data_IF_378690789908
#
_entry.id   IF_378690789908
#
_cell.length_a   1.000
_cell.length_b   1.000
_cell.length_c   1.000
_cell.angle_alpha   90.00
_cell.angle_beta   90.00
_cell.angle_gamma   90.00
#
_symmetry.space_group_name_H-M   'P 1'
#
loop_
_entity.id
_entity.type
_entity.pdbx_description
1 polymer ?
#
# COMPACT_ATOMS: atom_id res chain seq x y z
N UNK A 1 -8.79 -16.01 12.88
CA UNK A 1 -7.48 -16.27 11.90
C UNK A 1 -7.04 -15.04 11.61
N UNK A 2 -5.98 -14.57 12.02
CA UNK A 2 -5.32 -13.23 12.37
C UNK A 2 -5.17 -12.84 10.30
N UNK A 3 -6.05 -11.82 10.25
CA UNK A 3 -5.73 -11.15 8.56
C UNK A 3 -4.67 -10.14 8.97
N UNK A 4 -3.20 -10.51 8.33
CA UNK A 4 -2.36 -9.54 8.12
C UNK A 4 -1.58 -9.22 6.96
N UNK A 5 -1.49 -8.02 6.61
CA UNK A 5 -1.36 -6.99 5.40
C UNK A 5 0.16 -6.57 5.35
N UNK A 6 0.80 -7.71 4.58
CA UNK A 6 2.32 -6.89 4.18
C UNK A 6 1.92 -5.87 3.28
N UNK A 7 2.50 -4.24 3.48
CA UNK A 7 2.80 -3.21 2.09
C UNK A 7 4.29 -3.00 2.47
N UNK A 8 4.84 -3.90 1.25
CA UNK A 8 6.03 -3.23 1.17
C UNK A 8 6.02 -1.76 0.30
N UNK A 9 6.44 -0.64 0.79
CA UNK A 9 6.69 0.49 0.68
C UNK A 9 8.61 0.82 0.27
N UNK A 10 8.49 1.02 -1.29
CA UNK A 10 9.69 1.53 -1.94
C UNK A 10 9.86 3.12 -2.28
N UNK A 11 10.69 3.26 -1.63
CA UNK A 11 11.43 4.54 -1.63
C UNK A 11 11.45 5.57 -2.52
N UNK A 12 11.59 5.01 -4.27
CA UNK A 12 11.63 5.65 -5.18
C UNK A 12 10.38 5.91 -6.14
N UNK A 13 9.85 7.37 -6.01
CA UNK A 13 8.95 8.29 -6.58
C UNK A 13 10.00 9.26 -7.39
N UNK A 14 10.60 8.20 -8.22
CA UNK A 14 11.31 9.22 -9.58
C UNK A 14 11.82 8.48 -10.23
N UNK A 15 11.41 8.52 -11.31
CA UNK A 15 11.94 8.53 -12.74
C UNK A 15 12.55 7.04 -13.43
N UNK A 16 11.99 6.03 -13.92
CA UNK A 16 13.08 5.43 -14.56
C UNK A 16 14.36 5.41 -14.84
N UNK A 17 15.35 4.55 -14.15
CA UNK A 17 16.72 4.39 -14.10
C UNK A 17 16.71 3.36 -14.70
N UNK A 18 17.65 2.64 -15.13
CA UNK A 18 17.47 1.45 -15.57
C UNK A 18 17.76 0.42 -14.23
N UNK A 19 17.39 -0.60 -14.48
CA UNK A 19 18.04 -2.18 -13.26
C UNK A 19 19.73 -2.14 -12.76
N UNK A 20 20.03 -2.08 -14.14
CA UNK A 20 21.56 -2.54 -13.56
C UNK A 20 22.38 -1.42 -13.08
N UNK A 21 21.99 -0.09 -12.63
CA UNK A 21 22.92 1.06 -11.90
C UNK A 21 21.67 1.30 -10.74
N UNK A 22 20.75 0.14 -10.76
CA UNK A 22 20.47 -0.28 -8.83
C UNK A 22 20.65 -0.98 -8.30
N UNK A 23 21.35 -2.07 -8.78
CA UNK A 23 21.79 -3.36 -8.58
C UNK A 23 23.35 -2.60 -8.39
N UNK A 24 24.63 -2.08 -8.84
CA UNK A 24 25.97 -1.56 -8.48
C UNK A 24 25.10 -0.37 -7.37
N UNK A 25 24.15 0.31 -7.08
CA UNK A 25 24.47 1.13 -5.73
C UNK A 25 23.89 0.02 -4.55
N UNK A 26 23.46 -0.73 -4.46
CA UNK A 26 22.84 -1.72 -3.81
C UNK A 26 23.94 -2.47 -3.32
N UNK A 27 24.84 -3.53 -3.92
CA UNK A 27 26.30 -3.49 -3.48
C UNK A 27 26.87 -2.89 -2.85
N UNK A 28 27.33 -1.87 -3.48
CA UNK A 28 27.86 -0.98 -2.24
C UNK A 28 27.39 -0.73 -1.04
N UNK A 29 26.31 -0.59 -0.68
CA UNK A 29 25.29 -0.33 0.47
C UNK A 29 25.71 -1.75 1.36
N UNK A 30 25.00 -3.16 0.34
CA UNK A 30 25.17 -4.20 1.53
C UNK A 30 26.95 -3.93 1.94
N UNK A 31 28.17 -4.23 0.75
CA UNK A 31 29.18 -4.36 0.92
C UNK A 31 29.71 -3.92 2.46
N UNK A 32 28.86 -2.30 2.25
CA UNK A 32 29.20 -1.35 3.52
C UNK A 32 28.97 -1.68 5.16
N UNK A 33 27.87 -2.34 4.89
CA UNK A 33 26.70 -2.87 5.69
C UNK A 33 27.92 -4.03 6.77
N UNK A 34 28.48 -4.90 5.39
CA UNK A 34 28.77 -5.91 6.31
C UNK A 34 30.40 -5.87 6.77
N UNK A 35 30.44 -5.05 6.42
CA UNK A 35 32.07 -4.43 7.17
C UNK A 35 31.38 -3.87 8.74
N UNK A 36 30.62 -2.84 8.75
CA UNK A 36 30.46 -2.28 10.28
C UNK A 36 29.81 -3.95 11.18
N UNK A 37 29.39 -4.51 10.32
CA UNK A 37 28.96 -5.89 11.61
C UNK A 37 30.16 -6.75 11.76
N UNK A 38 30.99 -6.88 11.23
CA UNK A 38 32.04 -7.29 11.71
C UNK A 38 32.79 -7.09 12.39
N UNK A 39 32.77 -5.45 13.01
CA UNK A 39 33.68 -4.62 13.99
C UNK A 39 33.28 -5.24 15.54
N UNK A 40 32.08 -5.80 15.89
CA UNK A 40 32.22 -5.42 17.13
C UNK A 40 31.83 -6.65 18.25
N UNK A 41 32.42 -7.59 18.33
CA UNK A 41 32.79 -8.41 18.94
C UNK A 41 33.87 -8.46 20.08
N UNK A 42 33.92 -7.06 21.12
CA UNK A 42 34.72 -7.30 22.15
C UNK A 42 34.03 -6.56 23.13
N UNK A 43 34.35 -6.72 23.96
CA UNK A 43 33.37 -6.15 25.12
C UNK A 43 34.24 -5.39 26.13
N UNK A 44 34.03 -4.00 25.33
CA UNK A 44 34.85 -2.97 26.39
C UNK A 44 33.83 -2.10 26.94
N UNK A 45 33.60 -2.08 28.66
CA UNK A 45 32.33 -1.35 29.58
C UNK A 45 33.40 0.19 29.71
N UNK A 46 32.78 1.13 28.70
CA UNK A 46 32.39 2.37 29.78
C UNK A 46 31.67 3.98 29.01
N UNK A 47 30.98 4.30 29.30
CA UNK A 47 30.25 5.75 29.46
C UNK A 47 29.36 5.53 28.09
N UNK A 48 27.96 5.27 28.67
CA UNK A 48 26.99 4.91 27.71
C UNK A 48 25.89 6.07 28.33
N UNK A 49 25.61 6.96 28.03
CA UNK A 49 24.85 8.21 27.74
C UNK A 49 24.46 9.04 26.40
N UNK A 50 25.46 9.33 25.45
CA UNK A 50 24.93 10.62 24.80
C UNK A 50 25.21 10.01 23.10
N UNK A 51 25.89 9.17 23.01
CA UNK A 51 25.99 8.41 21.67
C UNK A 51 24.84 7.72 21.02
N UNK A 52 24.43 7.41 21.90
CA UNK A 52 23.23 6.79 21.87
C UNK A 52 21.87 6.98 20.87
N UNK A 53 21.70 8.56 21.03
CA UNK A 53 20.85 9.30 20.03
C UNK A 53 21.29 9.90 18.88
N UNK A 54 22.46 9.93 18.31
CA UNK A 54 22.97 10.47 17.47
C UNK A 54 22.44 9.13 16.21
N UNK A 55 23.05 8.08 16.52
CA UNK A 55 22.87 6.88 15.54
C UNK A 55 21.34 6.27 15.39
N UNK A 56 20.76 6.48 16.09
CA UNK A 56 19.06 6.14 15.49
C UNK A 56 18.44 7.10 14.72
N UNK A 57 19.20 8.12 14.59
CA UNK A 57 18.60 8.98 13.36
C UNK A 57 19.25 9.11 12.26
N UNK A 58 20.32 8.48 12.10
CA UNK A 58 20.70 8.22 10.75
C UNK A 58 19.98 6.64 9.64
N UNK A 59 19.19 5.90 10.74
CA UNK A 59 18.97 4.47 9.74
C UNK A 59 17.34 4.94 9.76
N UNK A 60 16.26 5.87 9.87
CA UNK A 60 15.21 6.23 10.33
C UNK A 60 14.62 5.71 8.57
N UNK A 61 15.26 5.95 7.99
CA UNK A 61 14.29 5.81 6.23
C UNK A 61 15.25 5.04 5.26
N UNK A 62 16.37 3.77 5.69
CA UNK A 62 16.97 2.56 5.18
C UNK A 62 15.60 2.02 4.17
N UNK A 63 15.35 1.27 4.87
CA UNK A 63 14.13 0.03 4.48
C UNK A 63 13.58 -0.41 5.33
N UNK A 64 12.23 0.09 5.54
CA UNK A 64 11.56 -0.42 6.12
C UNK A 64 9.98 -1.14 5.89
N UNK A 65 9.88 -2.52 5.95
CA UNK A 65 8.36 -2.82 5.73
C UNK A 65 7.71 -3.11 6.74
N UNK A 66 6.35 -2.44 6.61
CA UNK A 66 5.55 -1.89 7.81
C UNK A 66 4.22 -2.98 7.60
N UNK A 67 3.81 -3.90 8.17
CA UNK A 67 2.82 -4.60 8.53
C UNK A 67 1.71 -4.20 8.97
N UNK A 68 0.18 -3.98 8.49
CA UNK A 68 -0.75 -3.37 9.68
C UNK A 68 -2.29 -4.59 9.70
N UNK A 69 -2.72 -4.99 10.88
CA UNK A 69 -3.43 -5.37 10.98
C UNK A 69 -5.00 -5.20 12.21
N UNK A 70 -5.38 -6.43 12.48
CA UNK A 70 -6.64 -6.55 13.90
C UNK A 70 -6.01 -5.77 15.12
N UNK A 71 -7.21 -5.35 15.61
CA UNK A 71 -6.37 -5.03 17.47
C UNK A 71 -5.17 -4.03 17.35
N UNK A 72 -5.40 -3.15 16.10
CA UNK A 72 -4.37 -2.03 16.12
C UNK A 72 -2.67 -2.60 16.15
N UNK A 73 -2.76 -4.12 15.28
CA UNK A 73 -1.69 -4.47 15.45
C UNK A 73 -0.68 -3.95 14.31
N UNK A 74 0.79 -3.39 14.65
CA UNK A 74 1.74 -3.40 13.52
C UNK A 74 2.75 -3.98 13.81
N UNK A 75 3.50 -4.09 13.04
CA UNK A 75 5.03 -5.23 12.44
C UNK A 75 5.72 -4.29 11.86
N UNK A 76 6.87 -3.95 12.56
CA UNK A 76 8.15 -3.56 11.11
C UNK A 76 9.26 -4.05 11.27
N UNK A 77 9.88 -4.35 10.08
CA UNK A 77 10.99 -5.66 9.91
C UNK A 77 12.18 -4.54 9.11
N UNK A 78 13.53 -4.24 9.48
CA UNK A 78 14.47 -3.53 8.21
C UNK A 78 14.63 -4.64 7.02
N UNK A 79 14.69 -5.77 7.11
CA UNK A 79 15.00 -6.79 6.02
C UNK A 79 13.95 -7.90 5.58
N UNK A 80 12.94 -7.92 6.33
CA UNK A 80 11.69 -8.71 5.95
C UNK A 80 11.73 -10.24 6.76
N UNK A 81 12.90 -10.00 7.50
CA UNK A 81 12.91 -11.81 8.23
C UNK A 81 12.61 -11.86 9.68
N UNK A 82 13.06 -10.51 10.37
CA UNK A 82 12.65 -10.44 11.70
C UNK A 82 11.45 -9.14 12.20
N UNK A 83 10.35 -9.57 12.84
CA UNK A 83 9.22 -9.05 12.71
C UNK A 83 9.23 -8.30 14.26
N UNK A 84 9.16 -7.12 13.96
CA UNK A 84 8.77 -6.18 15.63
C UNK A 84 7.55 -6.03 15.92
N UNK A 85 6.66 -5.94 16.97
CA UNK A 85 5.52 -5.52 17.35
C UNK A 85 5.51 -3.74 17.27
N UNK A 86 5.10 -3.43 17.48
CA UNK A 86 4.63 -1.77 17.55
C UNK A 86 3.75 -1.57 18.01
N UNK A 87 3.93 -0.80 19.20
CA UNK A 87 2.65 -0.31 20.51
C UNK A 87 2.25 0.98 19.41
N UNK A 88 0.40 0.60 18.72
CA UNK A 88 0.17 1.55 18.05
C UNK A 88 -1.17 2.48 18.71
N UNK A 89 -1.35 2.25 20.40
CA UNK A 89 -2.45 3.01 20.99
C UNK A 89 -3.25 2.68 20.43
N UNK A 90 -3.77 2.18 19.39
CA UNK A 90 -5.46 1.43 18.72
C UNK A 90 -5.26 0.59 18.82
N UNK A 91 -7.14 0.22 19.24
CA UNK A 91 -7.41 -1.58 19.13
C UNK A 91 -8.43 -1.53 17.91
N UNK A 92 -8.41 -0.50 17.15
CA UNK A 92 -9.16 -0.55 16.00
C UNK A 92 -7.97 -1.79 14.87
N UNK A 93 -8.95 -2.08 14.08
CA UNK A 93 -8.37 -3.25 12.91
C UNK A 93 -7.65 -2.31 11.69
N UNK A 94 -6.79 -1.91 11.76
CA UNK A 94 -6.09 -1.50 10.94
C UNK A 94 -6.04 -2.10 8.99
N UNK A 95 -6.09 -1.30 7.98
CA UNK A 95 -6.37 -1.88 6.70
C UNK A 95 -5.13 -1.44 5.99
N UNK A 96 -4.50 -0.14 6.04
CA UNK A 96 -3.14 0.46 4.91
C UNK A 96 -2.65 0.97 5.68
N UNK A 97 -1.44 1.12 4.70
CA UNK A 97 -0.15 1.98 5.68
C UNK A 97 -0.07 2.28 4.32
N UNK A 98 0.73 3.61 3.89
CA UNK A 98 1.52 4.34 3.45
C UNK A 98 2.53 5.46 3.66
N UNK A 99 3.79 5.53 3.30
CA UNK A 99 4.56 6.37 3.28
C UNK A 99 4.81 7.78 2.08
N UNK A 100 4.83 8.94 3.28
CA UNK A 100 5.10 9.90 1.61
C UNK A 100 5.41 10.89 2.93
N UNK A 101 6.17 12.25 2.35
CA UNK A 101 6.44 13.72 2.79
C UNK A 101 7.09 12.94 4.47
N UNK A 102 7.96 12.14 4.70
CA UNK A 102 9.28 11.39 5.42
C UNK A 102 8.11 11.11 6.50
N UNK A 103 6.89 10.56 6.46
CA UNK A 103 6.12 10.08 7.29
C UNK A 103 4.92 8.63 6.75
N UNK A 104 5.25 7.73 7.84
CA UNK A 104 4.18 6.62 7.65
C UNK A 104 2.47 6.65 8.06
N UNK A 105 1.90 6.74 7.01
CA UNK A 105 0.43 7.10 7.85
C UNK A 105 -0.32 5.58 7.39
N UNK A 106 -0.97 5.65 8.45
CA UNK A 106 -1.88 4.09 8.80
C UNK A 106 -3.46 4.56 8.81
N UNK A 107 -4.23 3.80 8.09
CA UNK A 107 -5.46 3.95 8.53
C UNK A 107 -6.67 2.83 8.46
N UNK A 108 -7.56 3.34 9.63
CA UNK A 108 -8.67 1.72 9.80
C UNK A 108 -9.87 2.14 10.42
N UNK A 109 -10.56 1.15 10.57
CA UNK A 109 -11.84 1.00 10.93
C UNK A 109 -12.35 2.73 12.12
N UNK A 110 -12.72 3.04 12.37
CA UNK A 110 -13.48 4.01 13.11
C UNK A 110 -13.33 5.10 13.03
N UNK A 111 -12.87 5.95 11.54
CA UNK A 111 -11.66 6.85 11.09
C UNK A 111 -10.46 7.13 12.00
N UNK A 112 -10.07 5.57 12.35
CA UNK A 112 -8.94 5.63 12.84
C UNK A 112 -7.72 6.13 11.84
N UNK A 113 -6.41 7.18 12.29
CA UNK A 113 -5.32 7.19 11.50
C UNK A 113 -4.46 7.66 12.44
N UNK A 114 -3.08 6.76 11.92
CA UNK A 114 -1.57 6.87 13.01
C UNK A 114 -1.21 7.13 12.38
N UNK A 115 0.14 7.99 12.52
CA UNK A 115 1.32 8.44 11.76
C UNK A 115 2.33 8.07 12.14
N UNK A 116 3.43 8.05 11.87
CA UNK A 116 4.86 7.74 12.40
C UNK A 116 5.88 8.45 11.63
N UNK A 117 7.27 8.75 12.38
CA UNK A 117 8.06 9.29 11.19
C UNK A 117 9.52 7.99 11.23
N UNK A 118 9.39 7.38 12.12
CA UNK A 118 10.27 6.38 12.70
C UNK A 118 9.97 4.63 12.33
N UNK A 119 8.66 4.62 12.34
CA UNK A 119 8.14 3.10 12.22
C UNK A 119 7.90 2.94 14.03
N UNK A 120 8.32 3.45 14.63
CA UNK A 120 8.75 2.95 16.08
C UNK A 120 7.17 3.34 17.23
N UNK A 121 7.61 5.06 17.21
CA UNK A 121 6.86 5.79 17.94
C UNK A 121 4.87 6.16 17.22
N UNK A 122 4.01 5.64 17.19
CA UNK A 122 3.20 5.96 16.53
C UNK A 122 1.86 6.74 17.46
N UNK A 123 1.35 8.15 16.54
CA UNK A 123 0.70 9.22 17.15
C UNK A 123 -0.78 8.81 16.34
N UNK A 124 -1.46 9.13 17.00
CA UNK A 124 -3.42 9.19 16.83
C UNK A 124 -3.87 10.12 16.11
N UNK A 125 -4.24 10.98 14.94
CA UNK A 125 -4.57 11.96 14.12
C UNK A 125 -6.02 11.98 14.57
N UNK A 126 -6.74 13.16 14.30
CA UNK A 126 -7.67 13.55 14.01
C UNK A 126 -8.52 13.23 12.40
N UNK A 127 -9.21 12.33 12.09
CA UNK A 127 -9.86 12.50 11.11
C UNK A 127 -11.10 13.04 10.61
N UNK A 128 -11.38 13.68 11.53
CA UNK A 128 -12.92 14.14 11.31
C UNK A 128 -13.82 13.22 11.12
N UNK A 129 -14.23 11.91 10.91
CA UNK A 129 -14.73 11.06 10.80
C UNK A 129 -14.71 9.37 11.47
N UNK A 130 -16.21 9.02 11.94
CA UNK A 130 -16.13 7.41 12.50
C UNK A 130 -16.33 6.63 11.81
N UNK A 131 -16.03 7.35 9.95
CA UNK A 131 -16.55 5.69 8.89
C UNK A 131 -14.83 5.42 9.05
N UNK A 132 -15.26 3.92 8.42
CA UNK A 132 -14.17 2.42 8.03
C UNK A 132 -13.29 3.49 7.22
N UNK A 133 -12.18 3.52 7.03
CA UNK A 133 -11.02 3.83 6.40
C UNK A 133 -10.52 2.64 6.00
N UNK A 134 -10.60 2.55 4.15
CA UNK A 134 -9.99 1.09 3.78
C UNK A 134 -9.11 1.55 3.53
N UNK A 135 -8.53 2.66 2.70
CA UNK A 135 -7.08 2.82 1.70
C UNK A 135 -6.47 3.63 1.86
N UNK A 136 -5.06 4.26 2.04
CA UNK A 136 -4.18 5.51 1.61
C UNK A 136 -3.37 5.58 0.39
N UNK A 137 -2.99 6.33 -0.30
CA UNK A 137 -2.04 6.90 -1.12
C UNK A 137 -1.42 7.94 -0.89
N UNK A 138 -0.05 8.28 -1.20
CA UNK A 138 0.43 8.74 -1.38
C UNK A 138 1.01 9.31 -2.71
N UNK A 139 0.99 10.81 -3.53
CA UNK A 139 1.49 11.14 -4.73
C UNK A 139 0.82 13.07 -4.60
N UNK A 140 1.62 13.10 -5.26
CA UNK A 140 1.70 14.54 -5.54
C UNK A 140 1.71 15.52 -4.59
N UNK A 141 2.81 15.06 -3.63
CA UNK A 141 2.86 15.48 -2.55
C UNK A 141 1.91 16.02 -1.37
N UNK A 142 0.50 15.21 -1.45
CA UNK A 142 -0.82 14.69 -0.63
C UNK A 142 -1.08 13.36 -0.28
N UNK A 143 -1.39 12.99 1.09
CA UNK A 143 -1.65 11.90 1.12
C UNK A 143 -3.45 11.79 1.04
N UNK A 144 -3.79 10.49 0.24
CA UNK A 144 -5.07 10.60 -0.24
C UNK A 144 -5.71 9.45 0.66
N UNK A 145 -6.92 9.37 1.43
CA UNK A 145 -7.50 8.40 2.29
C UNK A 145 -8.80 7.93 1.11
N UNK A 146 -9.26 6.94 1.34
CA UNK A 146 -10.70 6.84 0.99
C UNK A 146 -11.26 5.74 2.06
N UNK A 147 -12.68 5.64 1.80
CA UNK A 147 -13.39 5.05 2.81
C UNK A 147 -14.86 4.99 2.58
N UNK A 148 -16.00 4.09 3.83
CA UNK A 148 -17.21 4.12 3.41
C UNK A 148 -18.05 5.32 3.75
N UNK A 149 -19.52 4.89 3.00
CA UNK A 149 -19.70 6.12 2.46
C UNK A 149 -19.45 7.37 1.43
N UNK A 150 -18.95 6.99 0.94
CA UNK A 150 -17.54 7.89 0.16
C UNK A 150 -16.75 8.77 0.70
N UNK A 151 -16.29 8.54 1.52
CA UNK A 151 -15.22 9.03 2.49
C UNK A 151 -14.02 9.37 1.78
N UNK A 152 -13.47 10.67 1.17
CA UNK A 152 -12.19 11.22 0.94
C UNK A 152 -11.85 11.77 1.78
N UNK A 153 -10.31 11.87 2.34
CA UNK A 153 -9.83 12.47 3.16
C UNK A 153 -8.65 12.87 2.81
N UNK A 154 -7.73 14.17 2.33
CA UNK A 154 -6.42 14.53 2.47
C UNK A 154 -5.67 15.33 3.02
N UNK A 155 -4.53 15.22 3.22
CA UNK A 155 -3.20 15.85 4.09
C UNK A 155 -2.05 15.77 3.41
N UNK A 156 -1.53 17.50 3.43
CA UNK A 156 0.01 17.47 3.10
C UNK A 156 1.06 16.77 3.43
N UNK A 157 0.61 16.66 4.77
CA UNK A 157 1.62 16.23 5.94
C UNK A 157 1.41 14.97 6.98
N UNK A 158 0.11 14.33 6.48
CA UNK A 158 -0.32 13.10 7.08
C UNK A 158 -0.99 13.58 8.85
N UNK A 159 -1.10 15.18 8.90
CA UNK A 159 -1.41 15.33 10.89
C UNK A 159 -2.61 16.10 10.41
N UNK A 160 -3.20 17.06 9.43
CA UNK A 160 -4.25 17.89 9.69
C UNK A 160 -4.86 17.53 8.36
N UNK A 161 -6.38 16.91 8.25
CA UNK A 161 -6.60 15.87 7.82
C UNK A 161 -7.95 16.80 6.62
N UNK A 162 -8.53 16.89 5.45
CA UNK A 162 -9.40 17.55 5.12
C UNK A 162 -10.44 16.40 3.97
N UNK A 163 -11.54 16.73 4.49
CA UNK A 163 -12.56 16.30 4.07
C UNK A 163 -13.15 16.68 2.49
N UNK A 164 -13.22 15.75 1.77
CA UNK A 164 -13.52 15.69 0.23
C UNK A 164 -14.86 15.59 -0.26
N UNK A 165 -15.26 16.15 -1.45
CA UNK A 165 -16.82 15.60 -1.63
C UNK A 165 -16.03 14.46 -2.54
N UNK A 166 -16.74 13.50 -2.41
CA UNK A 166 -16.52 12.03 -3.64
C UNK A 166 -17.66 11.97 -4.70
N UNK A 167 -18.74 12.93 -4.34
CA UNK A 167 -19.56 12.68 -5.30
C UNK A 167 -20.49 11.36 -5.21
N UNK A 168 -20.36 10.74 -4.27
CA UNK A 168 -20.97 9.47 -4.06
C UNK A 168 -21.20 8.64 -2.63
N UNK A 169 -22.02 8.48 -2.28
CA UNK A 169 -22.17 7.66 -1.11
C UNK A 169 -22.19 6.03 -1.01
N UNK A 170 -21.45 5.76 -2.29
CA UNK A 170 -21.09 4.21 -2.16
C UNK A 170 -19.41 4.06 -1.14
N UNK A 171 -19.05 2.92 -0.69
CA UNK A 171 -18.28 2.55 -0.02
C UNK A 171 -16.66 2.50 -1.14
N UNK A 172 -15.67 3.61 -0.88
CA UNK A 172 -14.51 3.66 -1.55
C UNK A 172 -13.45 2.38 -0.59
N UNK A 173 -13.12 1.34 -1.34
CA UNK A 173 -12.03 0.67 -0.52
C UNK A 173 -10.10 0.46 -1.12
N UNK A 174 -10.60 0.84 -2.42
CA UNK A 174 -9.19 1.32 -2.79
C UNK A 174 -8.35 2.66 -3.42
N UNK A 175 -7.38 3.07 -2.90
CA UNK A 175 -7.02 3.89 -4.38
C UNK A 175 -5.57 4.12 -3.99
N UNK A 176 -5.29 4.75 -5.30
CA UNK A 176 -4.12 4.30 -6.16
C UNK A 176 -3.66 5.55 -6.77
N UNK A 177 -2.25 5.98 -7.01
CA UNK A 177 -1.81 7.59 -7.48
C UNK A 177 -0.59 6.65 -8.58
N UNK A 178 -1.03 7.27 -9.75
CA UNK A 178 -0.15 6.98 -10.76
C UNK A 178 -0.32 7.44 -12.51
N UNK A 179 0.60 8.22 -13.22
CA UNK A 179 0.34 8.82 -14.58
C UNK A 179 -0.31 10.44 -13.74
N UNK A 180 -0.15 10.69 -12.53
CA UNK A 180 -0.60 12.07 -12.33
C UNK A 180 -1.53 12.26 -11.75
N UNK A 181 -2.59 11.40 -11.76
CA UNK A 181 -3.94 10.46 -11.79
C UNK A 181 -3.95 9.83 -10.19
N UNK A 182 -4.86 10.14 -9.34
CA UNK A 182 -5.52 9.40 -8.11
C UNK A 182 -6.49 8.55 -9.14
N UNK A 183 -6.91 7.23 -8.50
CA UNK A 183 -7.98 6.41 -8.83
C UNK A 183 -8.86 6.00 -7.45
N UNK A 184 -9.64 5.91 -6.89
CA UNK A 184 -10.47 5.00 -6.33
C UNK A 184 -11.60 4.46 -6.83
N UNK A 185 -11.46 3.01 -5.95
CA UNK A 185 -12.52 2.08 -6.56
C UNK A 185 -13.20 1.78 -5.16
N UNK A 186 -14.79 0.87 -6.11
CA UNK A 186 -15.41 0.45 -4.85
C UNK A 186 -16.74 0.04 -4.75
N UNK A 187 -17.76 -0.42 -4.11
CA UNK A 187 -19.11 -0.87 -4.37
C UNK A 187 -19.68 -0.46 -5.29
N UNK A 188 -20.65 -1.31 -5.69
CA UNK A 188 -20.92 -1.47 -7.29
C UNK A 188 -20.63 -0.90 -8.10
N UNK A 189 -19.69 -1.35 -8.69
CA UNK A 189 -18.36 -1.01 -9.73
C UNK A 189 -18.22 0.49 -10.03
N UNK A 190 -17.87 1.34 -8.74
CA UNK A 190 -17.48 2.67 -8.85
C UNK A 190 -16.04 3.26 -8.42
N UNK A 191 -15.97 3.85 -9.94
CA UNK A 191 -14.47 4.02 -9.96
C UNK A 191 -14.82 5.88 -10.24
N UNK A 192 -13.92 6.84 -9.33
CA UNK A 192 -13.23 8.08 -9.60
C UNK A 192 -12.25 8.10 -9.96
N UNK A 193 -11.72 9.16 -10.85
CA UNK A 193 -10.13 9.84 -10.84
C UNK A 193 -10.50 11.03 -10.14
N UNK A 194 -9.00 11.28 -10.12
CA UNK A 194 -8.99 12.93 -9.69
C UNK A 194 -7.27 13.20 -10.04
N UNK A 195 -6.96 14.49 -10.75
CA UNK A 195 -5.52 15.06 -10.94
C UNK A 195 -4.69 16.02 -10.04
N UNK A 196 -6.30 16.19 -8.68
CA UNK A 196 -5.28 16.64 -7.69
C UNK A 196 -5.85 16.49 -6.11
N UNK A 197 -6.83 15.48 -6.01
CA UNK A 197 -6.96 14.63 -5.30
C UNK A 197 -8.08 15.18 -4.28
N UNK A 198 -8.68 16.46 -4.85
CA UNK A 198 -9.25 17.22 -4.34
C UNK A 198 -10.86 17.04 -4.71
N UNK A 199 -10.80 17.49 -6.47
CA UNK A 199 -12.16 16.94 -7.14
C UNK A 199 -12.05 15.84 -7.91
N UNK A 200 -13.12 15.36 -8.02
CA UNK A 200 -13.35 13.64 -8.55
C UNK A 200 -14.66 13.57 -9.41
N UNK A 201 -14.00 12.69 -10.42
CA UNK A 201 -14.76 12.83 -11.38
C UNK A 201 -15.23 11.17 -11.68
N UNK A 202 -16.86 11.10 -11.87
CA UNK A 202 -16.86 9.41 -12.17
C UNK A 202 -16.14 8.77 -13.01
N UNK A 203 -15.71 7.29 -13.51
CA UNK A 203 -15.73 7.04 -14.27
C UNK A 203 -16.54 5.60 -14.74
N UNK A 204 -16.76 5.91 -15.82
CA UNK A 204 -17.59 4.11 -16.23
C UNK A 204 -16.85 2.92 -16.43
N UNK A 205 -17.21 2.09 -15.17
CA UNK A 205 -16.25 0.77 -15.02
C UNK A 205 -16.92 0.01 -15.94
N UNK A 206 -18.01 0.39 -16.72
CA UNK A 206 -18.97 -1.09 -17.20
C UNK A 206 -19.55 -2.04 -16.44
N UNK A 207 -19.57 -2.11 -15.18
CA UNK A 207 -19.72 -3.12 -14.59
C UNK A 207 -20.66 -2.85 -13.02
N UNK A 208 -21.52 -3.04 -12.61
CA UNK A 208 -22.36 -3.12 -11.06
C UNK A 208 -21.29 -3.98 -10.14
N UNK A 209 -20.42 -4.42 -10.67
CA UNK A 209 -19.50 -5.64 -9.86
C UNK A 209 -18.93 -4.35 -8.63
N UNK A 210 -18.79 -5.13 -7.29
CA UNK A 210 -17.80 -4.18 -6.37
C UNK A 210 -16.23 -4.77 -6.69
N UNK A 211 -15.55 -3.50 -6.57
CA UNK A 211 -13.74 -3.29 -6.50
C UNK A 211 -13.06 -3.63 -5.37
N UNK A 212 -12.63 -4.59 -4.97
CA UNK A 212 -12.04 -4.53 -3.73
C UNK A 212 -10.71 -3.73 -3.73
N UNK A 213 -10.16 -3.53 -4.60
CA UNK A 213 -8.53 -2.92 -4.69
C UNK A 213 -8.13 -2.33 -6.06
N UNK A 214 -7.41 -1.32 -6.12
CA UNK A 214 -6.96 -0.64 -7.43
C UNK A 214 -4.89 -0.74 -6.97
N UNK A 215 -4.18 -1.12 -7.63
CA UNK A 215 -2.83 -0.80 -7.76
C UNK A 215 -2.81 0.13 -9.16
N UNK A 216 -1.18 0.80 -8.82
CA UNK A 216 -0.38 1.34 -10.56
C UNK A 216 0.87 0.39 -10.66
N UNK A 217 0.82 -0.05 -11.37
CA UNK A 217 2.41 -0.82 -11.80
C UNK A 217 2.25 -0.89 -13.46
N UNK A 218 3.68 -0.69 -13.88
CA UNK A 218 3.64 -0.77 -14.99
C UNK A 218 3.29 0.33 -16.36
N UNK A 219 2.82 1.25 -15.87
CA UNK A 219 2.28 1.99 -16.75
C UNK A 219 0.72 1.67 -16.31
N UNK A 220 -0.33 1.16 -15.61
CA UNK A 220 -1.49 0.38 -16.05
C UNK A 220 -1.84 0.65 -14.56
N UNK A 221 -3.27 1.53 -14.20
CA UNK A 221 -4.10 0.73 -13.01
C UNK A 221 -4.80 -0.10 -13.56
N UNK A 222 -4.84 -1.26 -12.13
CA UNK A 222 -5.58 -2.35 -12.36
C UNK A 222 -6.60 -2.65 -11.11
N UNK A 223 -8.01 -2.73 -11.17
CA UNK A 223 -9.38 -2.57 -10.36
C UNK A 223 -9.34 -3.86 -10.71
N UNK A 224 -9.39 -4.68 -9.03
CA UNK A 224 -9.85 -5.74 -8.67
C UNK A 224 -11.05 -6.17 -8.07
N UNK A 225 -12.14 -6.98 -8.42
CA UNK A 225 -12.73 -7.21 -7.66
C UNK A 225 -14.17 -8.69 -8.00
N UNK A 226 -15.37 -8.58 -7.28
CA UNK A 226 -15.51 -9.84 -7.12
C UNK A 226 -15.93 -10.12 -8.35
N UNK A 227 -16.77 -11.79 -9.11
CA UNK A 227 -16.87 -12.37 -9.78
C UNK A 227 -15.77 -12.51 -11.15
N UNK A 228 -14.22 -12.47 -10.54
CA UNK A 228 -13.23 -12.49 -11.60
C UNK A 228 -13.00 -10.72 -12.47
N UNK A 229 -13.55 -9.80 -12.02
CA UNK A 229 -13.43 -8.60 -11.97
C UNK A 229 -12.12 -7.91 -12.42
N UNK A 230 -11.41 -7.86 -13.53
CA UNK A 230 -10.70 -7.23 -14.10
C UNK A 230 -11.07 -5.51 -14.62
N UNK A 231 -10.31 -4.54 -14.32
CA UNK A 231 -10.34 -3.69 -15.29
C UNK A 231 -9.00 -2.93 -15.19
N UNK A 232 -8.78 -2.09 -16.43
CA UNK A 232 -7.15 -1.34 -16.70
C UNK A 232 -7.54 -0.58 -17.23
N UNK A 233 -6.70 0.20 -17.44
CA UNK A 233 -6.56 2.05 -17.31
C UNK A 233 -4.83 2.47 -17.60
N UNK A 234 -4.98 2.97 -18.97
CA UNK A 234 -3.34 3.67 -18.84
C UNK A 234 -3.66 4.93 -18.35
N UNK A 235 -4.78 5.72 -18.16
CA UNK A 235 -4.72 6.99 -17.62
C UNK A 235 -5.78 7.56 -16.17
N UNK A 236 -6.20 6.19 -15.78
CA UNK A 236 -7.66 6.20 -14.70
C UNK A 236 -8.84 6.77 -15.40
N UNK A 237 -8.71 7.09 -16.65
CA UNK A 237 -10.11 7.67 -17.07
C UNK A 237 -10.77 6.45 -17.74
N UNK A 238 -10.17 6.05 -18.87
CA UNK A 238 -10.76 5.27 -19.64
C UNK A 238 -10.46 3.19 -19.29
N UNK A 239 -11.39 2.71 -18.76
CA UNK A 239 -11.11 1.14 -18.12
C UNK A 239 -11.72 0.16 -19.41
N UNK A 240 -10.96 -0.68 -19.49
CA UNK A 240 -11.39 -1.54 -20.25
C UNK A 240 -11.48 -2.93 -19.40
N UNK A 241 -11.84 -4.17 -19.93
CA UNK A 241 -12.29 -5.34 -19.68
C UNK A 241 -11.20 -6.21 -19.62
N UNK A 242 -10.49 -6.81 -18.92
CA UNK A 242 -9.82 -8.02 -19.13
C UNK A 242 -10.03 -9.56 -19.23
N UNK A 243 -9.58 -10.14 -19.54
CA UNK A 243 -10.12 -11.32 -19.50
C UNK A 243 -9.91 -12.36 -18.58
N UNK A 244 -10.41 -12.77 -17.74
CA UNK A 244 -9.22 -13.47 -16.00
C UNK A 244 -9.91 -15.32 -16.48
N UNK A 245 -10.97 -15.52 -17.00
CA UNK A 245 -11.31 -16.58 -17.12
C UNK A 245 -12.29 -17.27 -16.06
N UNK A 246 -11.85 -16.47 -15.40
CA UNK A 246 -12.35 -17.21 -13.26
C UNK A 246 -13.54 -16.53 -12.91
N UNK A 247 -14.16 -17.10 -12.38
CA UNK A 247 -15.80 -16.27 -11.45
C UNK A 247 -15.48 -16.35 -10.12
N UNK A 248 -13.80 -16.53 -9.71
CA UNK A 248 -13.55 -15.97 -8.15
C UNK A 248 -13.30 -14.89 -7.89
N UNK A 249 -13.90 -14.24 -6.71
CA UNK A 249 -13.58 -12.99 -6.86
C UNK A 249 -11.60 -12.45 -6.40
N UNK A 250 -11.67 -11.47 -6.57
CA UNK A 250 -9.82 -11.47 -6.48
C UNK A 250 -10.22 -10.02 -6.29
N UNK A 251 -9.11 -9.95 -5.30
CA UNK A 251 -8.51 -9.17 -3.61
C UNK A 251 -7.46 -8.17 -3.99
N UNK A 252 -6.93 -8.42 -4.75
CA UNK A 252 -5.68 -7.10 -5.68
C UNK A 252 -4.91 -7.97 -6.16
N UNK A 253 -3.23 -7.44 -6.33
CA UNK A 253 -2.65 -8.04 -7.14
C UNK A 253 -1.51 -7.19 -6.77
N UNK A 254 -0.30 -7.55 -7.73
CA UNK A 254 1.26 -7.08 -7.82
C UNK A 254 1.92 -7.31 -9.00
N UNK A 255 2.77 -6.43 -9.20
CA UNK A 255 3.94 -6.42 -10.90
C UNK A 255 5.07 -6.68 -10.12
N UNK A 256 5.87 -7.29 -11.05
CA UNK A 256 7.36 -7.59 -10.64
C UNK A 256 7.80 -8.88 -11.40
N UNK A 257 9.33 -8.83 -11.95
CA UNK A 257 9.53 -9.97 -12.98
C UNK A 257 8.54 -9.62 -14.55
N UNK A 258 8.54 -8.59 -14.97
CA UNK A 258 7.53 -8.71 -16.46
C UNK A 258 6.35 -8.87 -16.33
N UNK A 259 5.59 -9.40 -15.12
CA UNK A 259 4.68 -10.43 -14.76
C UNK A 259 3.76 -9.26 -14.15
N UNK A 260 2.27 -9.40 -14.54
CA UNK A 260 1.27 -9.06 -13.54
C UNK A 260 0.58 -10.19 -12.23
N UNK A 261 0.11 -10.12 -10.87
CA UNK A 261 -0.18 -11.92 -10.30
C UNK A 261 -1.52 -10.44 -9.89
N UNK A 262 -2.65 -11.63 -9.93
CA UNK A 262 -3.67 -11.50 -9.09
C UNK A 262 -4.21 -12.52 -8.11
N UNK A 263 -4.20 -12.21 -6.99
CA UNK A 263 -5.02 -13.12 -5.95
C UNK A 263 -6.68 -12.90 -5.21
N UNK A 264 -6.87 -13.83 -5.09
CA UNK A 264 -8.08 -13.76 -4.38
C UNK A 264 -8.85 -15.24 -3.59
N UNK A 265 -10.02 -14.78 -3.49
CA UNK A 265 -11.08 -16.02 -2.96
C UNK A 265 -10.76 -17.45 -3.13
N UNK A 266 -11.35 -18.10 -2.30
CA UNK A 266 -10.86 -19.78 -2.64
C UNK A 266 -9.78 -19.95 -3.30
N UNK A 267 -8.50 -19.48 -3.09
CA UNK A 267 -6.88 -19.64 -3.27
C UNK A 267 -7.13 -19.46 -4.88
N UNK A 268 -7.99 -18.29 -5.35
CA UNK A 268 -7.63 -17.91 -6.69
C UNK A 268 -5.85 -17.21 -6.88
N UNK A 269 -5.42 -17.41 -7.81
CA UNK A 269 -4.49 -16.71 -8.63
C UNK A 269 -4.38 -17.23 -9.63
N UNK A 270 -3.57 -15.63 -10.24
CA UNK A 270 -3.72 -15.56 -11.87
C UNK A 270 -1.94 -14.65 -12.31
N UNK A 271 -2.17 -15.14 -13.28
CA UNK A 271 -0.35 -14.48 -14.02
C UNK A 271 -0.79 -13.74 -15.31
N UNK A 272 -0.56 -12.93 -15.69
CA UNK A 272 -0.49 -11.81 -17.01
C UNK A 272 0.62 -11.04 -16.95
N UNK A 273 0.94 -11.13 -18.49
CA UNK A 273 2.45 -10.30 -19.44
C UNK A 273 1.60 -8.72 -19.65
N UNK A 274 0.49 -8.97 -19.89
CA UNK A 274 -0.20 -7.85 -20.72
C UNK A 274 -1.64 -6.94 -19.93
N UNK A 275 -1.66 -7.75 -18.66
CA UNK A 275 -2.57 -7.29 -17.84
C UNK A 275 -4.48 -7.41 -18.63
N UNK A 276 -4.29 -7.83 -20.31
CA UNK A 276 -5.83 -7.78 -20.59
C UNK A 276 -5.79 -9.19 -20.57
N UNK A 277 -5.12 -10.14 -20.51
CA UNK A 277 -5.46 -11.60 -20.46
C UNK A 277 -4.40 -12.55 -19.63
N UNK A 278 -5.67 -13.34 -19.34
CA UNK A 278 -5.00 -14.02 -17.29
C UNK A 278 -5.19 -15.21 -17.82
N UNK A 279 -4.25 -16.05 -17.46
CA UNK A 279 -4.03 -17.40 -17.10
C UNK A 279 -3.99 -18.13 -15.61
N UNK A 280 -4.88 -19.05 -15.08
CA UNK A 280 -4.94 -19.39 -13.84
C UNK A 280 -3.93 -20.09 -13.57
N UNK A 281 -3.26 -19.86 -12.12
CA UNK A 281 -2.08 -20.71 -11.54
C UNK A 281 -2.50 -21.28 -10.58
N UNK A 282 -1.97 -22.60 -9.90
CA UNK A 282 -2.28 -23.25 -9.18
C UNK A 282 -1.76 -22.51 -7.27
N UNK A 283 -2.43 -22.14 -6.50
CA UNK A 283 -1.88 -21.61 -5.29
C UNK A 283 -1.86 -22.79 -4.30
N UNK A 284 -2.48 -24.39 -4.77
CA UNK A 284 -1.72 -25.71 -3.75
C UNK A 284 -2.84 -24.89 -2.37
N UNK A 285 -3.98 -24.01 -2.18
CA UNK A 285 -4.83 -23.82 -1.49
C UNK A 285 -6.36 -23.36 -1.60
N UNK A 286 -7.31 -23.69 -0.69
CA UNK A 286 -8.44 -22.86 -0.71
C UNK A 286 -8.91 -21.89 0.07
N UNK A 287 -7.88 -21.67 0.93
CA UNK A 287 -7.92 -20.15 1.55
C UNK A 287 -8.36 -19.21 0.47
N UNK A 288 -9.13 -18.14 1.02
CA UNK A 288 -8.78 -16.59 0.62
C UNK A 288 -7.25 -16.27 0.78
N UNK A 289 -7.00 -15.71 -0.36
CA UNK A 289 -5.92 -14.97 -0.45
C UNK A 289 -5.96 -13.37 -0.48
N UNK A 290 -5.51 -13.04 0.34
CA UNK A 290 -5.69 -11.16 0.86
C UNK A 290 -4.70 -10.13 0.14
N UNK A 291 -3.47 -10.85 -0.04
CA UNK A 291 -2.46 -9.61 -0.46
C UNK A 291 -1.43 -10.28 -0.79
N UNK A 292 -0.71 -9.53 -1.60
CA UNK A 292 0.45 -10.13 -2.51
C UNK A 292 1.44 -8.95 -2.69
N UNK A 293 2.86 -9.24 -2.59
CA UNK A 293 4.17 -8.38 -2.89
C UNK A 293 4.61 -9.03 -3.60
N UNK A 294 5.62 -8.31 -4.75
CA UNK A 294 6.73 -8.80 -4.97
C UNK A 294 8.02 -7.86 -4.43
N UNK A 295 8.68 -9.09 -4.58
CA UNK A 295 10.75 -8.84 -3.58
C UNK A 295 11.58 -8.86 -4.69
N UNK A 296 12.66 -8.14 -4.75
CA UNK A 296 13.48 -8.98 -5.46
C UNK A 296 14.68 -9.23 -4.61
#
# INVERSE_FOLDING_TARGET
MKNIYIIIISLFGLTLISCAKINTAMDGVNKKYDEFSKESDEPEKTSASTEKASIEKVSAFGFLFVSVGENGTILTSPKGNKWTKRTSGSKSKLRAVAYGKDNLVVVGFSGTILTSSDGIKWTKRKSGTKKNLGSVTYGKNIFVVVGNSGTILTSSDGIKWNKRKSGTKQSLYGVAYGNNTFVTVGKKGTIYSSSDGKKWTRRKSRTSVEFNEVIYSNNTFLAFGFKGVIRTSLNGKTWTKSKTGTPKGLSGGAYGNNTFMAIGYKGAVLSSSNAKTWIKRKSGTKKNLRGIAFGN
#
